data_IF_190537440313
#
_entry.id   IF_190537440313
#
_cell.length_a   1.000
_cell.length_b   1.000
_cell.length_c   1.000
_cell.angle_alpha   90.00
_cell.angle_beta   90.00
_cell.angle_gamma   90.00
#
_symmetry.space_group_name_H-M   'P 1'
#
loop_
_entity.id
_entity.type
_entity.pdbx_description
1 polymer ?
#
# COMPACT_ATOMS: atom_id res chain seq x y z
N UNK A 1 5.30 12.19 21.69
CA UNK A 1 4.10 12.58 20.87
C UNK A 1 2.77 11.90 22.03
N UNK A 2 2.02 12.69 22.36
CA UNK A 2 0.64 12.20 23.08
C UNK A 2 -0.37 11.32 22.45
N UNK A 3 -1.44 10.82 23.01
CA UNK A 3 -2.75 10.19 22.39
C UNK A 3 -3.25 11.19 21.98
N UNK A 4 -3.42 12.49 22.24
CA UNK A 4 -4.74 13.40 21.29
C UNK A 4 -3.52 13.72 20.02
N UNK A 5 -2.41 14.12 20.01
CA UNK A 5 -1.76 14.17 18.72
C UNK A 5 -1.37 12.89 18.19
N UNK A 6 -1.60 11.59 18.40
CA UNK A 6 -1.36 10.54 17.56
C UNK A 6 -2.74 10.37 17.05
N UNK A 7 -4.08 10.53 17.92
CA UNK A 7 -5.24 10.25 17.06
C UNK A 7 -5.33 11.42 15.97
N UNK A 8 -5.20 12.52 16.51
CA UNK A 8 -5.49 13.97 15.17
C UNK A 8 -4.47 13.35 14.15
N UNK A 9 -3.54 12.93 14.24
CA UNK A 9 -2.70 12.62 12.75
C UNK A 9 -3.09 11.52 11.87
N UNK A 10 -3.24 10.77 13.03
CA UNK A 10 -3.81 9.31 12.07
C UNK A 10 -4.92 9.68 11.51
N UNK A 11 -6.22 10.19 12.07
CA UNK A 11 -7.52 10.57 11.59
C UNK A 11 -7.31 11.29 10.06
N UNK A 12 -6.08 12.56 10.04
CA UNK A 12 -6.01 13.56 9.00
C UNK A 12 -5.01 12.91 8.02
N UNK A 13 -4.75 11.52 8.44
CA UNK A 13 -3.85 10.41 7.18
C UNK A 13 -5.24 9.74 6.51
N UNK A 14 -6.16 9.15 7.20
CA UNK A 14 -7.19 7.86 7.34
C UNK A 14 -7.35 7.61 6.03
N UNK A 15 -8.09 8.99 4.92
CA UNK A 15 -8.25 8.48 3.66
C UNK A 15 -7.44 8.23 2.56
N UNK A 16 -5.70 8.77 2.56
CA UNK A 16 -4.59 8.22 2.28
C UNK A 16 -4.21 7.00 2.23
N UNK A 17 -4.32 7.02 3.48
CA UNK A 17 -4.08 5.40 4.35
C UNK A 17 -4.78 4.39 3.44
N UNK A 18 -5.98 4.51 3.68
CA UNK A 18 -7.21 3.83 3.02
C UNK A 18 -7.14 3.58 1.25
N UNK A 19 -6.88 4.88 1.01
CA UNK A 19 -6.24 4.26 -0.99
C UNK A 19 -5.50 3.58 -0.77
N UNK A 20 -4.41 4.07 -0.64
CA UNK A 20 -2.89 2.65 -0.54
C UNK A 20 -3.49 1.59 -0.38
N UNK A 21 -3.90 1.18 0.98
CA UNK A 21 -4.24 0.09 1.61
C UNK A 21 -5.12 -0.86 0.67
N UNK A 22 -5.93 -0.11 -0.06
CA UNK A 22 -7.18 -0.92 -1.02
C UNK A 22 -6.40 -0.66 -2.12
N UNK A 23 -5.57 -0.20 -3.08
CA UNK A 23 -4.56 -0.05 -3.78
C UNK A 23 -3.75 -1.52 -3.69
N UNK A 24 -2.93 -1.94 -2.43
CA UNK A 24 -1.94 -2.51 -2.55
C UNK A 24 -2.87 -4.43 -2.38
N UNK A 25 -3.81 -4.46 -1.65
CA UNK A 25 -4.82 -5.68 -1.54
C UNK A 25 -6.43 -5.79 -2.39
N UNK A 26 -6.54 -5.04 -2.92
CA UNK A 26 -7.82 -5.24 -4.28
C UNK A 26 -9.07 -5.20 -3.40
N UNK A 27 -9.35 -5.26 -2.34
CA UNK A 27 -10.69 -5.38 -1.41
C UNK A 27 -10.61 -4.66 -0.34
N UNK A 28 -12.20 -4.07 0.26
CA UNK A 28 -12.01 -2.85 1.20
C UNK A 28 -12.16 -4.12 2.69
N UNK A 29 -12.54 -5.42 2.83
CA UNK A 29 -12.18 -6.16 3.57
C UNK A 29 -10.62 -5.98 4.23
N UNK A 30 -9.80 -6.85 3.33
CA UNK A 30 -8.21 -6.66 3.53
C UNK A 30 -7.87 -5.46 3.98
N UNK A 31 -8.16 -4.36 3.24
CA UNK A 31 -7.97 -2.87 3.37
C UNK A 31 -8.09 -2.41 4.48
N UNK A 32 -9.15 -2.34 5.57
CA UNK A 32 -9.88 -2.21 6.45
C UNK A 32 -8.83 -3.01 7.60
N UNK A 33 -8.38 -4.51 7.51
CA UNK A 33 -7.89 -5.47 8.65
C UNK A 33 -6.11 -4.86 8.90
N UNK A 34 -6.12 -4.69 7.58
CA UNK A 34 -4.60 -3.98 7.40
C UNK A 34 -4.23 -3.06 7.96
N UNK A 35 -5.53 -1.77 7.96
CA UNK A 35 -5.27 -0.34 8.74
C UNK A 35 -5.13 -0.54 10.03
N UNK A 36 -6.52 -1.08 10.75
CA UNK A 36 -6.71 -1.67 11.82
C UNK A 36 -5.54 -2.32 12.52
N UNK A 37 -5.06 -3.19 11.80
CA UNK A 37 -4.00 -3.57 12.71
C UNK A 37 -2.34 -2.86 12.68
N UNK A 38 -2.62 -1.74 11.60
CA UNK A 38 -1.32 -0.79 10.97
C UNK A 38 -1.47 0.18 13.03
N UNK A 39 -2.93 0.71 12.58
CA UNK A 39 -3.30 2.08 14.09
C UNK A 39 -2.46 1.28 15.10
N UNK A 40 -3.14 -0.13 15.03
CA UNK A 40 -2.50 -1.08 16.50
C UNK A 40 -1.49 -0.85 16.95
N UNK A 41 -0.86 -1.48 15.88
CA UNK A 41 0.76 -1.41 15.87
C UNK A 41 1.12 0.31 15.90
N UNK A 42 1.15 1.12 15.31
CA UNK A 42 1.85 1.99 15.53
C UNK A 42 1.00 2.97 16.94
N UNK A 43 0.37 2.93 17.67
CA UNK A 43 -0.27 2.79 18.97
C UNK A 43 0.71 2.73 19.66
N UNK A 44 0.69 0.99 19.64
CA UNK A 44 1.68 -0.13 20.76
C UNK A 44 3.54 0.86 20.62
N UNK A 45 3.76 0.80 19.30
CA UNK A 45 5.24 1.53 19.33
C UNK A 45 5.35 2.47 18.79
N UNK A 46 4.38 3.89 19.78
CA UNK A 46 4.54 5.20 19.55
C UNK A 46 5.49 5.40 20.10
N UNK A 47 5.81 4.60 21.38
CA UNK A 47 7.59 5.21 22.02
C UNK A 47 8.71 5.07 20.85
N UNK A 48 8.80 4.32 20.15
CA UNK A 48 9.67 4.21 19.36
C UNK A 48 9.87 5.33 18.32
N UNK A 49 9.24 5.90 18.03
CA UNK A 49 8.77 7.42 17.00
C UNK A 49 9.42 8.38 18.00
N UNK A 50 11.05 8.58 17.24
CA UNK A 50 11.90 9.35 18.17
C UNK A 50 11.69 10.54 17.41
N UNK A 51 11.37 10.89 16.28
CA UNK A 51 11.30 12.42 15.92
C UNK A 51 9.88 12.38 15.19
N UNK A 52 8.82 13.36 15.50
CA UNK A 52 7.35 13.35 15.81
C UNK A 52 7.08 13.70 13.82
N UNK A 53 8.50 14.40 13.39
CA UNK A 53 7.93 15.05 12.10
C UNK A 53 8.10 13.85 11.09
N UNK A 54 8.43 12.50 11.29
CA UNK A 54 7.97 11.73 10.76
C UNK A 54 7.38 10.48 10.67
N UNK A 55 6.71 10.53 11.12
CA UNK A 55 4.94 10.07 12.06
C UNK A 55 4.44 9.75 10.68
N UNK A 56 4.34 9.94 9.72
CA UNK A 56 3.16 9.84 8.77
C UNK A 56 4.08 8.85 7.75
N UNK A 57 4.98 9.09 7.42
CA UNK A 57 6.12 7.93 6.84
C UNK A 57 6.30 6.70 7.06
N UNK A 58 6.37 7.24 9.02
CA UNK A 58 6.46 5.94 9.97
C UNK A 58 5.00 5.23 9.79
N UNK A 59 3.91 5.91 10.01
CA UNK A 59 2.99 5.03 10.37
C UNK A 59 2.71 4.07 8.64
N UNK A 60 2.83 5.13 7.60
CA UNK A 60 2.74 4.40 6.31
C UNK A 60 3.78 3.49 6.02
N UNK A 61 4.96 3.33 6.22
CA UNK A 61 5.69 2.18 6.62
C UNK A 61 5.19 0.68 7.16
N UNK A 62 4.53 1.06 8.62
CA UNK A 62 3.55 0.12 9.20
C UNK A 62 2.39 -0.57 8.35
N UNK A 63 1.55 0.25 7.57
CA UNK A 63 0.89 -0.18 6.77
C UNK A 63 1.09 -0.37 5.88
N UNK A 64 2.15 -0.47 4.85
CA UNK A 64 2.71 -1.31 3.83
C UNK A 64 3.30 -2.67 4.26
N UNK A 65 3.84 -2.93 5.53
CA UNK A 65 4.41 -4.01 6.08
C UNK A 65 2.98 -4.88 6.29
N UNK A 66 1.79 -4.43 6.98
CA UNK A 66 0.56 -5.29 7.19
C UNK A 66 0.12 -5.76 6.30
N UNK A 67 -0.10 -4.30 5.05
CA UNK A 67 -0.90 -5.32 3.70
C UNK A 67 0.01 -6.42 3.06
N UNK A 68 1.83 -6.07 3.46
CA UNK A 68 1.99 -7.18 2.54
C UNK A 68 2.23 -8.34 3.52
N UNK A 69 2.12 -8.40 4.66
CA UNK A 69 1.62 -9.46 5.97
C UNK A 69 0.36 -10.17 5.51
N UNK A 70 -0.88 -9.48 5.14
CA UNK A 70 -2.06 -10.12 4.67
C UNK A 70 -2.47 -10.32 3.64
N UNK A 71 -1.42 -9.83 2.27
CA UNK A 71 -1.52 -10.83 1.18
C UNK A 71 -1.05 -11.65 1.06
N UNK A 72 0.02 -12.43 1.97
CA UNK A 72 0.63 -13.65 2.19
C UNK A 72 -0.17 -14.14 2.80
N UNK A 73 -1.25 -14.07 4.03
CA UNK A 73 -1.76 -14.83 4.94
C UNK A 73 -3.41 -15.07 3.86
N UNK A 74 -3.91 -13.89 2.99
CA UNK A 74 -4.86 -14.47 2.00
C UNK A 74 -4.28 -15.28 1.38
N UNK A 75 -3.19 -15.19 0.77
CA UNK A 75 -2.41 -16.64 -0.60
C UNK A 75 -2.16 -18.13 0.41
N UNK A 76 -2.60 -18.40 1.60
CA UNK A 76 -2.11 -19.27 2.10
C UNK A 76 -2.91 -19.75 2.61
N UNK A 77 -4.66 -19.15 2.73
CA UNK A 77 -5.88 -19.60 3.31
C UNK A 77 -6.55 -19.57 2.14
N UNK A 78 -6.36 -19.09 0.43
CA UNK A 78 -7.07 -19.77 -0.59
C UNK A 78 -6.17 -20.99 -1.33
N UNK A 79 -6.67 -22.37 -1.37
CA UNK A 79 -5.96 -23.02 -2.35
C UNK A 79 -6.64 -23.01 -3.94
N UNK A 80 -5.76 -23.07 -4.55
CA UNK A 80 -5.48 -22.31 -5.87
C UNK A 80 -7.04 -22.40 -7.21
N UNK A 81 -8.12 -22.62 -6.06
CA UNK A 81 -9.64 -22.65 -6.76
C UNK A 81 -10.27 -21.92 -6.30
N UNK A 82 -10.41 -20.89 -5.26
CA UNK A 82 -11.21 -19.97 -5.05
C UNK A 82 -11.01 -18.50 -5.94
N UNK A 83 -12.06 -18.01 -6.83
CA UNK A 83 -11.84 -16.92 -7.41
C UNK A 83 -12.95 -16.40 -7.17
N UNK A 84 -12.44 -14.73 -5.62
CA UNK A 84 -13.75 -14.35 -5.47
C UNK A 84 -14.50 -14.05 -6.87
N UNK A 85 -15.98 -13.71 -6.31
CA UNK A 85 -16.78 -13.11 -7.21
C UNK A 85 -16.50 -11.64 -6.92
N UNK A 86 -15.95 -10.47 -7.85
CA UNK A 86 -16.34 -8.86 -7.17
C UNK A 86 -17.49 -9.03 -6.99
N UNK A 87 -17.70 -8.32 -5.64
CA UNK A 87 -18.41 -7.40 -5.15
C UNK A 87 -18.46 -6.27 -5.48
N UNK A 88 -19.84 -5.09 -6.54
CA UNK A 88 -20.22 -4.10 -6.01
C UNK A 88 -19.64 -2.69 -6.25
N UNK A 89 -19.75 -2.31 -7.63
CA UNK A 89 -19.57 -0.71 -8.13
C UNK A 89 -18.09 -0.26 -8.19
N UNK A 90 -17.47 -1.11 -9.41
CA UNK A 90 -16.23 -0.75 -9.90
C UNK A 90 -16.46 -0.27 -11.38
N UNK A 91 -15.79 0.65 -11.31
CA UNK A 91 -15.84 1.73 -12.34
C UNK A 91 -14.86 0.47 -13.36
N UNK A 92 -15.76 -0.07 -14.18
CA UNK A 92 -14.85 -0.68 -15.32
C UNK A 92 -13.42 -0.68 -16.00
N UNK A 93 -13.35 0.81 -16.07
CA UNK A 93 -12.34 1.00 -17.02
C UNK A 93 -10.64 1.41 -15.31
N UNK A 94 -11.09 0.77 -14.21
CA UNK A 94 -10.01 1.01 -13.46
C UNK A 94 -9.02 -0.77 -12.93
N UNK A 95 -10.01 -1.87 -13.13
CA UNK A 95 -10.10 -2.49 -13.02
C UNK A 95 -8.82 -3.49 -14.24
N UNK A 96 -8.46 -2.80 -15.12
CA UNK A 96 -7.33 -3.57 -15.34
C UNK A 96 -6.16 -3.05 -15.19
N UNK A 97 -5.77 -1.81 -14.67
CA UNK A 97 -5.07 -1.09 -13.60
C UNK A 97 -4.91 -1.89 -12.49
N UNK A 98 -6.04 -1.85 -12.04
CA UNK A 98 -5.88 -1.95 -10.24
C UNK A 98 -5.15 -3.72 -10.14
N UNK A 99 -5.87 -4.44 -11.34
CA UNK A 99 -5.18 -5.90 -11.52
C UNK A 99 -4.31 -6.41 -12.25
N UNK A 100 -3.26 -5.69 -12.81
CA UNK A 100 -1.74 -5.76 -12.82
C UNK A 100 -1.23 -4.72 -12.05
N UNK A 101 -1.27 -3.97 -11.09
CA UNK A 101 -0.55 -3.24 -9.78
C UNK A 101 -0.93 -4.26 -9.15
N UNK A 102 -1.70 -5.48 -9.04
CA UNK A 102 -1.83 -6.71 -8.08
C UNK A 102 -1.00 -7.96 -8.54
N UNK A 103 -0.97 -7.88 -9.60
CA UNK A 103 0.51 -8.74 -10.62
C UNK A 103 1.97 -8.41 -10.26
N UNK A 104 2.13 -7.30 -10.05
CA UNK A 104 3.66 -6.51 -10.10
C UNK A 104 3.95 -7.62 -9.02
N UNK A 105 5.86 -7.57 -8.77
CA UNK A 105 6.40 -8.18 -7.46
C UNK A 105 6.21 -7.23 -6.59
N UNK A 106 6.36 -7.49 -5.52
CA UNK A 106 6.12 -7.20 -3.83
C UNK A 106 6.69 -5.89 -4.05
N UNK A 107 7.93 -5.38 -4.21
CA UNK A 107 8.84 -4.63 -4.40
C UNK A 107 8.51 -3.26 -5.26
N UNK A 108 7.99 -3.71 -6.60
CA UNK A 108 7.55 -2.79 -7.46
C UNK A 108 6.11 -2.41 -7.29
N UNK A 109 5.24 -3.10 -6.40
CA UNK A 109 4.19 -2.54 -6.19
C UNK A 109 4.05 -1.92 -5.13
N UNK A 110 4.74 -2.09 -4.09
CA UNK A 110 4.71 -0.92 -2.67
C UNK A 110 5.64 0.56 -3.58
N UNK A 111 6.57 0.42 -4.55
CA UNK A 111 6.69 1.85 -4.94
C UNK A 111 5.41 2.47 -5.88
N UNK A 112 4.59 1.98 -6.38
CA UNK A 112 3.63 2.05 -7.13
C UNK A 112 2.56 2.60 -6.40
N UNK A 113 1.74 1.67 -5.39
CA UNK A 113 1.39 2.36 -4.39
C UNK A 113 1.51 3.18 -3.62
N UNK A 114 2.84 3.54 -2.76
CA UNK A 114 3.06 5.09 -2.30
C UNK A 114 3.25 6.14 -3.36
N UNK A 115 3.72 5.91 -4.24
CA UNK A 115 3.80 7.36 -5.23
C UNK A 115 2.85 7.93 -5.56
N UNK A 116 1.66 6.94 -6.16
CA UNK A 116 0.25 6.94 -6.73
C UNK A 116 -0.81 6.89 -6.32
N UNK A 117 -1.20 6.11 -5.35
CA UNK A 117 -2.20 5.89 -4.27
C UNK A 117 -1.83 6.35 -2.89
N UNK A 118 -0.42 6.56 -2.01
CA UNK A 118 -0.03 7.59 -1.19
C UNK A 118 0.25 8.86 -1.43
N UNK A 119 0.22 9.45 -2.69
CA UNK A 119 0.90 10.77 -3.13
C UNK A 119 2.17 11.31 -2.43
N UNK A 120 3.23 9.73 -1.99
CA UNK A 120 4.50 10.17 -1.53
C UNK A 120 5.34 10.46 -2.56
N UNK A 121 6.30 11.24 -1.98
CA UNK A 121 7.44 11.74 -2.91
C UNK A 121 8.21 10.91 -3.23
N UNK A 122 9.12 10.82 -4.06
CA UNK A 122 10.42 9.76 -4.28
C UNK A 122 11.21 9.75 -3.00
N UNK A 123 11.53 10.92 -2.26
CA UNK A 123 12.39 11.12 -1.16
C UNK A 123 11.50 10.35 0.05
N UNK A 124 10.36 10.94 0.45
CA UNK A 124 9.29 9.87 1.25
C UNK A 124 9.17 9.06 1.07
N UNK A 125 9.11 8.44 -0.34
CA UNK A 125 9.10 6.52 -0.29
C UNK A 125 10.21 5.76 -0.13
N UNK A 126 11.52 6.76 -0.55
CA UNK A 126 12.77 6.08 0.22
C UNK A 126 12.96 5.64 1.33
N UNK A 127 12.42 6.78 2.65
CA UNK A 127 12.76 7.07 4.12
C UNK A 127 11.61 5.63 3.88
N UNK A 128 10.74 6.10 3.93
CA UNK A 128 9.27 4.94 4.13
C UNK A 128 9.91 3.27 3.71
N UNK A 129 10.94 3.28 2.49
CA UNK A 129 11.32 1.85 2.33
C UNK A 129 12.71 1.28 2.88
N UNK A 130 13.31 2.38 3.56
CA UNK A 130 14.63 2.41 4.13
C UNK A 130 15.39 2.03 2.77
N UNK A 131 14.95 2.59 1.99
CA UNK A 131 16.33 2.05 0.63
C UNK A 131 16.74 3.51 -0.26
N UNK A 132 17.54 3.01 -0.80
CA UNK A 132 18.32 4.69 -1.64
C UNK A 132 17.59 5.14 -2.50
N UNK A 133 17.01 6.16 -2.70
CA UNK A 133 16.55 7.15 -3.48
C UNK A 133 16.37 6.60 -4.83
N UNK A 134 17.71 6.54 -5.54
CA UNK A 134 17.68 5.59 -6.92
C UNK A 134 17.47 4.34 -7.10
N UNK A 135 17.09 4.10 -5.75
CA UNK A 135 16.41 2.42 -5.87
C UNK A 135 14.96 2.75 -6.39
N UNK A 136 14.18 3.52 -5.31
CA UNK A 136 13.11 3.66 -5.63
C UNK A 136 13.02 4.13 -7.40
N UNK A 137 13.80 5.42 -7.87
CA UNK A 137 13.32 5.40 -9.24
C UNK A 137 13.64 4.49 -9.95
N UNK A 138 14.44 3.55 -10.29
CA UNK A 138 14.92 2.11 -11.18
C UNK A 138 13.95 1.15 -10.97
N UNK A 139 13.25 1.19 -9.38
CA UNK A 139 11.79 0.37 -9.46
C UNK A 139 10.50 0.64 -9.99
N UNK A 140 10.38 2.32 -9.90
CA UNK A 140 9.30 3.02 -10.36
C UNK A 140 9.35 2.51 -11.60
N UNK A 141 10.65 3.28 -12.48
CA UNK A 141 10.99 3.09 -14.42
C UNK A 141 10.58 1.54 -14.32
N UNK A 142 11.09 0.61 -13.86
CA UNK A 142 10.37 -0.78 -14.09
C UNK A 142 9.08 -1.08 -13.73
N UNK A 143 8.76 -0.90 -12.40
CA UNK A 143 7.18 -1.08 -12.88
C UNK A 143 6.03 -0.56 -13.43
N UNK A 144 6.87 0.52 -14.03
CA UNK A 144 5.56 1.02 -14.62
C UNK A 144 5.86 0.32 -16.51
N UNK A 145 7.22 0.34 -16.78
CA UNK A 145 7.39 -0.90 -17.75
C UNK A 145 6.51 -2.08 -17.91
N UNK A 146 6.38 -2.55 -16.90
CA UNK A 146 5.91 -3.79 -16.48
C UNK A 146 4.43 -3.25 -16.63
N UNK A 147 3.34 -2.30 -16.31
CA UNK A 147 2.41 -2.12 -15.93
C UNK A 147 1.92 -1.50 -17.83
N UNK A 148 2.09 -0.87 -18.45
CA UNK A 148 2.46 -0.08 -19.90
C UNK A 148 2.01 -1.92 -20.48
N UNK A 149 3.49 -2.80 -20.73
CA UNK A 149 3.13 -4.35 -21.29
C UNK A 149 1.67 -4.90 -21.02
N UNK A 150 1.63 -5.39 -19.72
CA UNK A 150 0.17 -5.98 -19.26
C UNK A 150 -0.98 -5.06 -19.68
N UNK A 151 -0.91 -3.52 -19.70
CA UNK A 151 -1.92 -3.00 -20.20
C UNK A 151 -2.39 -3.05 -22.15
N UNK A 152 -1.16 -2.77 -22.68
CA UNK A 152 -1.28 -3.53 -24.06
C UNK A 152 -1.66 -4.71 -24.54
N UNK A 153 -0.55 -5.59 -23.41
CA UNK A 153 -1.59 -6.98 -23.77
C UNK A 153 -2.54 -7.80 -23.54
N UNK A 154 -3.55 -6.71 -22.46
CA UNK A 154 -5.14 -7.09 -22.38
C UNK A 154 -5.47 -5.93 -23.41
N UNK A 155 -5.10 -5.56 -23.85
CA UNK A 155 -6.18 -4.64 -24.90
C UNK A 155 -6.19 -5.54 -26.23
N UNK A 156 -5.99 -6.72 -26.47
CA UNK A 156 -5.89 -7.54 -27.82
C UNK A 156 -6.77 -8.98 -27.65
#
# INVERSE_FOLDING_TARGET
MDQQEFIRRTEAQKARLYRAAFAYLGGEAAALEAMDEAVYQALRHLRHLRQPEYFETWLTRILINECGRELRRLKRLRPAEYLPEAGEDFNYDALPLRDAVARLPQELRQIIVLRYFGDLTLAETARTLGIPQGTVVTRQRRALALLRLELEEGNT
#
